data_IF_025868538102
#
_entry.id   IF_025868538102
#
_cell.length_a   1.000
_cell.length_b   1.000
_cell.length_c   1.000
_cell.angle_alpha   90.00
_cell.angle_beta   90.00
_cell.angle_gamma   90.00
#
_symmetry.space_group_name_H-M   'P 1'
#
loop_
_entity.id
_entity.type
_entity.pdbx_description
1 polymer ?
#
# COMPACT_ATOMS: atom_id res chain seq x y z
N UNK A 1 -37.23 18.45 -6.57
CA UNK A 1 -38.02 17.47 -5.64
C UNK A 1 -36.68 17.50 -4.40
N UNK A 2 -36.91 18.39 -2.77
CA UNK A 2 -35.86 18.06 -1.87
C UNK A 2 -35.89 16.61 -1.54
N UNK A 3 -34.75 16.03 -1.62
CA UNK A 3 -35.10 14.56 -0.69
C UNK A 3 -35.31 14.84 0.76
N UNK A 4 -36.31 14.46 1.37
CA UNK A 4 -36.11 14.33 2.90
C UNK A 4 -35.25 14.28 3.46
N UNK A 5 -34.29 15.05 4.53
CA UNK A 5 -32.65 14.60 5.10
C UNK A 5 -33.88 13.85 5.68
N UNK A 6 -33.22 12.22 5.48
CA UNK A 6 -33.50 10.87 7.04
C UNK A 6 -32.48 11.54 7.68
N UNK A 7 -32.70 11.51 9.10
CA UNK A 7 -31.31 11.92 10.19
C UNK A 7 -31.18 10.79 10.65
N UNK A 8 -31.88 9.49 10.55
CA UNK A 8 -31.71 8.35 11.46
C UNK A 8 -31.39 7.16 10.33
N UNK A 9 -30.55 6.25 10.81
CA UNK A 9 -30.10 4.84 9.87
C UNK A 9 -31.23 4.03 10.48
N UNK A 10 -32.17 3.46 9.55
CA UNK A 10 -33.27 2.55 9.18
C UNK A 10 -33.28 1.27 9.57
N UNK A 11 -33.36 0.37 10.60
CA UNK A 11 -33.39 -0.80 10.90
C UNK A 11 -33.77 -1.46 9.13
N UNK A 12 -32.62 -2.68 8.93
CA UNK A 12 -32.34 -3.25 8.00
C UNK A 12 -33.31 -4.63 8.06
N UNK A 13 -34.18 -5.24 7.22
CA UNK A 13 -34.37 -6.61 7.15
C UNK A 13 -33.29 -7.63 6.98
N UNK A 14 -32.81 -6.62 5.67
CA UNK A 14 -31.64 -7.81 4.99
C UNK A 14 -30.45 -7.36 4.77
N UNK A 15 -29.04 -7.90 4.85
CA UNK A 15 -27.40 -6.72 4.42
C UNK A 15 -28.05 -6.25 2.73
N UNK A 16 -28.60 -7.24 1.83
CA UNK A 16 -28.72 -6.45 0.84
C UNK A 16 -29.62 -5.00 0.40
N UNK A 17 -30.70 -4.80 1.75
CA UNK A 17 -31.26 -4.36 1.82
C UNK A 17 -30.39 -2.79 1.98
N UNK A 18 -29.63 -2.95 3.27
CA UNK A 18 -28.76 -2.29 3.62
C UNK A 18 -27.52 -1.67 2.22
N UNK A 19 -27.42 -2.73 1.97
CA UNK A 19 -26.26 -2.51 0.27
C UNK A 19 -26.52 -1.43 -0.03
N UNK A 20 -28.32 -1.55 -0.50
CA UNK A 20 -28.53 -0.88 -1.63
C UNK A 20 -28.94 0.58 -0.89
N UNK A 21 -29.15 0.66 0.30
CA UNK A 21 -29.10 1.92 0.79
C UNK A 21 -27.84 2.63 1.11
N UNK A 22 -26.55 1.80 1.25
CA UNK A 22 -25.05 2.94 1.24
C UNK A 22 -25.34 3.23 -0.13
N UNK A 23 -25.66 2.06 -1.18
CA UNK A 23 -24.84 2.83 -2.55
C UNK A 23 -25.65 3.89 -2.86
N UNK A 24 -26.53 4.83 -2.69
CA UNK A 24 -27.45 5.75 -2.41
C UNK A 24 -26.94 6.87 -1.13
N UNK A 25 -26.82 6.98 -0.16
CA UNK A 25 -26.98 7.45 0.87
C UNK A 25 -25.22 7.30 1.44
N UNK A 26 -24.66 8.69 1.53
CA UNK A 26 -23.37 8.90 2.21
C UNK A 26 -23.23 8.84 3.52
N UNK A 27 -22.55 8.06 4.65
CA UNK A 27 -22.27 8.29 5.71
C UNK A 27 -22.08 9.14 6.27
N UNK A 28 -21.41 10.08 5.81
CA UNK A 28 -21.25 11.63 6.19
C UNK A 28 -22.58 12.34 7.12
N UNK A 29 -24.01 11.64 6.17
CA UNK A 29 -25.29 12.08 6.36
C UNK A 29 -25.96 12.16 7.92
N UNK A 30 -24.99 11.48 8.12
CA UNK A 30 -24.98 10.23 9.44
C UNK A 30 -24.23 10.90 10.92
N UNK A 31 -23.81 11.92 11.06
CA UNK A 31 -23.10 12.39 11.97
C UNK A 31 -23.05 11.65 13.39
N UNK A 32 -24.41 11.63 13.73
CA UNK A 32 -24.97 10.75 15.24
C UNK A 32 -24.54 9.59 15.57
N UNK A 33 -24.23 8.86 14.83
CA UNK A 33 -23.61 7.46 14.58
C UNK A 33 -22.02 7.35 14.26
N UNK A 34 -21.44 8.59 14.22
CA UNK A 34 -20.17 8.36 14.42
C UNK A 34 -19.30 8.46 15.64
N UNK A 35 -18.34 7.65 15.85
CA UNK A 35 -17.49 7.48 17.24
C UNK A 35 -16.57 8.19 16.72
N UNK A 36 -15.97 9.55 18.06
CA UNK A 36 -14.36 10.17 17.65
C UNK A 36 -13.14 8.56 18.07
N UNK A 37 -12.58 8.43 16.80
CA UNK A 37 -11.21 7.86 17.34
C UNK A 37 -10.17 8.53 18.13
N UNK A 38 -10.11 8.72 18.91
CA UNK A 38 -9.03 9.02 20.32
C UNK A 38 -7.53 9.14 19.70
N UNK A 39 -7.07 7.89 18.91
CA UNK A 39 -6.08 7.54 18.49
C UNK A 39 -5.78 7.03 17.22
N UNK A 40 -5.94 7.90 16.07
CA UNK A 40 -5.87 7.45 14.64
C UNK A 40 -4.20 8.04 14.75
N UNK A 41 -3.76 6.12 14.73
CA UNK A 41 -2.34 6.36 14.49
C UNK A 41 -1.89 6.38 12.88
N UNK A 42 -2.23 7.11 12.43
CA UNK A 42 -1.49 7.20 10.90
C UNK A 42 -0.19 6.44 10.90
N UNK A 43 -0.05 5.57 9.97
CA UNK A 43 1.70 5.02 9.99
C UNK A 43 2.57 6.15 9.45
N UNK A 44 3.17 7.17 10.38
CA UNK A 44 3.96 8.22 9.60
C UNK A 44 5.31 7.57 9.05
N UNK A 45 5.52 5.93 9.18
CA UNK A 45 6.44 5.59 8.62
C UNK A 45 6.22 4.57 6.89
N UNK A 46 5.21 5.26 6.04
CA UNK A 46 5.14 4.86 5.03
C UNK A 46 6.51 5.38 4.31
N UNK A 47 7.34 6.98 4.63
CA UNK A 47 8.02 7.29 4.40
C UNK A 47 9.58 6.39 4.45
N UNK A 48 9.36 6.06 5.84
CA UNK A 48 10.97 5.00 6.52
C UNK A 48 11.11 3.76 5.57
N UNK A 49 9.85 3.21 4.89
CA UNK A 49 10.10 1.82 4.31
C UNK A 49 10.98 2.67 2.74
N UNK A 50 10.54 3.40 2.33
CA UNK A 50 11.21 4.29 0.84
C UNK A 50 12.45 5.06 1.29
N UNK A 51 12.68 5.19 2.49
CA UNK A 51 13.88 6.13 2.52
C UNK A 51 15.14 5.03 2.34
N UNK A 52 14.96 3.72 2.75
CA UNK A 52 16.05 3.04 1.94
C UNK A 52 15.48 2.58 0.48
N UNK A 53 14.67 2.91 0.03
CA UNK A 53 14.74 2.61 -1.65
C UNK A 53 15.57 3.61 -2.21
N UNK A 54 16.85 3.45 -3.00
CA UNK A 54 17.83 4.18 -3.52
C UNK A 54 17.31 3.55 -5.30
N UNK A 55 16.85 4.71 -6.12
CA UNK A 55 16.63 4.29 -7.32
C UNK A 55 18.09 4.09 -8.04
N UNK A 56 18.37 3.20 -8.60
CA UNK A 56 20.25 3.25 -8.96
C UNK A 56 19.18 2.90 -11.07
N UNK A 57 19.85 3.85 -11.79
CA UNK A 57 19.79 3.90 -13.16
C UNK A 57 20.63 2.33 -14.08
N UNK A 58 20.34 1.84 -14.31
CA UNK A 58 20.96 0.88 -14.86
C UNK A 58 20.63 0.44 -16.77
N UNK A 59 21.82 0.43 -17.21
CA UNK A 59 21.50 0.01 -18.60
C UNK A 59 21.12 -1.21 -19.16
N UNK A 60 20.47 -1.38 -20.06
CA UNK A 60 19.65 -2.54 -20.73
C UNK A 60 20.26 -4.39 -20.35
N UNK A 61 21.28 -4.11 -20.32
CA UNK A 61 22.88 -5.15 -20.61
C UNK A 61 22.80 -5.69 -18.96
N UNK A 62 23.09 -4.52 -18.57
CA UNK A 62 22.71 -5.10 -16.51
C UNK A 62 22.21 -5.38 -16.26
N UNK A 63 20.87 -5.14 -16.50
CA UNK A 63 20.01 -5.49 -16.15
C UNK A 63 19.46 -6.74 -16.57
N UNK A 64 19.21 -6.93 -17.82
CA UNK A 64 18.80 -8.50 -18.70
C UNK A 64 20.40 -9.62 -17.89
N UNK A 65 21.28 -8.81 -17.46
CA UNK A 65 22.33 -9.98 -17.01
C UNK A 65 21.88 -10.33 -15.43
N UNK A 66 21.83 -9.11 -14.82
CA UNK A 66 20.51 -9.23 -13.22
C UNK A 66 19.87 -10.19 -13.16
N UNK A 67 18.67 -10.33 -14.39
CA UNK A 67 17.28 -10.79 -14.55
C UNK A 67 17.43 -12.42 -14.62
N UNK A 68 18.66 -12.80 -14.96
CA UNK A 68 19.84 -14.00 -15.60
C UNK A 68 19.69 -14.46 -14.76
N UNK A 69 20.53 -14.33 -13.58
CA UNK A 69 21.05 -14.51 -12.46
C UNK A 69 19.95 -15.03 -11.31
N UNK A 70 18.78 -13.85 -11.31
CA UNK A 70 17.81 -14.26 -10.91
C UNK A 70 16.85 -15.40 -10.73
N UNK A 71 17.28 -15.18 -12.51
CA UNK A 71 16.17 -16.93 -12.91
C UNK A 71 16.68 -18.03 -12.09
N UNK A 72 18.36 -17.83 -12.60
CA UNK A 72 18.86 -19.16 -12.02
C UNK A 72 19.10 -19.15 -10.81
N UNK A 73 19.19 -18.51 -9.89
CA UNK A 73 18.85 -18.70 -8.18
C UNK A 73 17.48 -18.70 -7.77
N UNK A 74 16.45 -18.94 -8.78
CA UNK A 74 15.38 -18.98 -8.38
C UNK A 74 14.75 -17.58 -6.87
N UNK A 75 15.72 -16.35 -7.31
CA UNK A 75 15.54 -15.26 -6.82
C UNK A 75 14.58 -13.87 -7.12
N UNK A 76 14.22 -12.88 -6.63
CA UNK A 76 13.98 -11.66 -7.04
C UNK A 76 15.04 -11.19 -7.71
N UNK A 77 14.42 -10.17 -8.61
CA UNK A 77 15.78 -9.43 -9.47
C UNK A 77 16.42 -8.32 -8.21
N UNK A 78 15.36 -7.20 -7.68
CA UNK A 78 16.19 -6.08 -6.71
C UNK A 78 16.78 -6.87 -5.51
N UNK A 79 16.59 -8.44 -5.09
CA UNK A 79 17.07 -9.11 -3.71
C UNK A 79 18.60 -9.37 -4.64
N UNK A 80 18.60 -9.77 -5.80
CA UNK A 80 19.99 -10.02 -6.73
C UNK A 80 20.75 -9.24 -6.55
N UNK A 81 19.98 -8.41 -7.00
CA UNK A 81 20.73 -6.68 -7.52
C UNK A 81 21.16 -6.61 -6.01
N UNK A 82 20.79 -6.78 -4.98
CA UNK A 82 21.12 -6.18 -3.81
C UNK A 82 22.42 -6.98 -3.42
N UNK A 83 21.84 -8.60 -3.57
CA UNK A 83 23.34 -9.11 -3.15
C UNK A 83 24.41 -8.61 -4.02
N UNK A 84 24.57 -8.91 -5.34
CA UNK A 84 25.77 -8.18 -6.13
C UNK A 84 26.26 -7.00 -6.00
N UNK A 85 25.67 -6.30 -5.38
CA UNK A 85 26.05 -5.25 -4.51
C UNK A 85 27.06 -5.06 -3.31
N UNK A 86 26.23 -5.94 -2.86
CA UNK A 86 26.74 -6.16 -0.84
C UNK A 86 28.53 -6.55 -1.48
N UNK A 87 27.89 -7.84 -1.99
CA UNK A 87 29.46 -8.91 -2.43
C UNK A 87 30.65 -7.91 -3.18
N UNK A 88 30.31 -6.43 -4.14
CA UNK A 88 31.29 -6.08 -4.43
C UNK A 88 31.58 -4.67 -3.94
N UNK A 89 30.89 -4.55 -2.83
CA UNK A 89 31.47 -3.67 -1.84
C UNK A 89 32.16 -4.26 -0.66
N UNK A 90 32.18 -5.26 -0.12
CA UNK A 90 32.72 -6.01 0.86
C UNK A 90 33.99 -6.61 -0.41
N UNK A 91 34.36 -6.83 -1.61
CA UNK A 91 35.67 -6.95 -2.25
C UNK A 91 36.60 -5.83 -2.31
N UNK A 92 35.68 -4.19 -2.22
CA UNK A 92 36.36 -3.31 -2.05
C UNK A 92 36.54 -2.83 -0.15
N UNK A 93 36.10 -4.06 0.35
CA UNK A 93 36.38 -3.68 1.49
C UNK A 93 35.74 -2.35 2.61
N UNK A 94 34.67 -2.12 1.75
CA UNK A 94 34.00 -0.95 2.17
C UNK A 94 32.86 -1.47 3.32
N UNK A 95 32.26 -2.31 3.24
CA UNK A 95 31.41 -3.01 3.78
C UNK A 95 32.16 -4.55 5.22
#
# INVERSE_FOLDING_TARGET
MKMKKIKTVPKFKSIQEEAKFWDTHSTENFPDYWQEVPDVKFSKHLVSVYKTVFPIRLDKETKMAIEKVAKKKGMGTSTTARVLIRERLSEMKIL
#
